data_IF_449646798350
#
_entry.id   IF_449646798350
#
_cell.length_a   1.000
_cell.length_b   1.000
_cell.length_c   1.000
_cell.angle_alpha   90.00
_cell.angle_beta   90.00
_cell.angle_gamma   90.00
#
_symmetry.space_group_name_H-M   'P 1'
#
loop_
_entity.id
_entity.type
_entity.pdbx_description
1 polymer ?
#
# COMPACT_ATOMS: atom_id res chain seq x y z
N UNK A 1 -50.05 -11.87 -7.49
CA UNK A 1 -48.57 -11.11 -7.11
C UNK A 1 -47.31 -10.59 -8.13
N UNK A 2 -47.00 -9.97 -8.38
CA UNK A 2 -46.02 -9.12 -9.15
C UNK A 2 -44.77 -9.73 -9.05
N UNK A 3 -44.18 -10.70 -9.34
CA UNK A 3 -42.82 -11.08 -9.21
C UNK A 3 -42.04 -10.47 -9.94
N UNK A 4 -41.80 -9.83 -9.63
CA UNK A 4 -40.49 -8.11 -10.30
C UNK A 4 -39.13 -9.14 -10.20
N UNK A 5 -38.65 -9.87 -11.09
CA UNK A 5 -37.36 -10.35 -11.18
C UNK A 5 -36.34 -8.70 -11.55
N UNK A 6 -35.44 -9.10 -10.43
CA UNK A 6 -34.90 -7.44 -10.36
C UNK A 6 -33.89 -8.35 -12.12
N UNK A 7 -33.80 -6.77 -13.09
CA UNK A 7 -32.98 -7.11 -14.48
C UNK A 7 -31.98 -7.47 -14.02
N UNK A 8 -31.27 -8.74 -14.67
CA UNK A 8 -30.48 -8.86 -14.79
C UNK A 8 -29.00 -8.14 -15.92
N UNK A 9 -28.37 -7.32 -15.16
CA UNK A 9 -27.57 -6.31 -16.17
C UNK A 9 -26.29 -7.03 -16.38
N UNK A 10 -25.89 -7.89 -17.07
CA UNK A 10 -24.70 -8.47 -17.27
C UNK A 10 -23.65 -7.46 -18.02
N UNK A 11 -23.45 -6.55 -17.16
CA UNK A 11 -22.58 -6.17 -17.75
C UNK A 11 -21.15 -7.03 -18.02
N UNK A 12 -20.70 -6.76 -19.06
CA UNK A 12 -19.37 -7.61 -19.90
C UNK A 12 -18.50 -6.33 -19.22
N UNK A 13 -17.22 -7.08 -18.53
CA UNK A 13 -16.39 -6.53 -17.70
C UNK A 13 -15.52 -5.61 -18.89
N UNK A 14 -15.74 -4.70 -18.51
CA UNK A 14 -15.05 -3.77 -20.25
C UNK A 14 -13.76 -3.00 -19.55
N UNK A 15 -12.89 -3.31 -19.99
CA UNK A 15 -11.50 -3.13 -19.32
C UNK A 15 -11.43 -1.37 -19.43
N UNK A 16 -12.16 -0.91 -20.50
CA UNK A 16 -12.56 1.01 -20.26
C UNK A 16 -13.16 1.19 -19.12
N UNK A 17 -13.50 0.51 -18.87
CA UNK A 17 -14.52 0.96 -16.61
C UNK A 17 -13.33 0.97 -15.76
N UNK A 18 -11.80 0.07 -16.13
CA UNK A 18 -11.13 0.56 -15.03
C UNK A 18 -9.87 0.17 -15.69
N UNK A 19 -9.52 1.39 -17.21
CA UNK A 19 -8.34 1.11 -17.52
C UNK A 19 -7.11 1.41 -16.66
N UNK A 20 -7.28 2.33 -15.87
CA UNK A 20 -6.05 2.31 -14.85
C UNK A 20 -5.65 1.33 -13.97
N UNK A 21 -6.39 0.70 -13.59
CA UNK A 21 -6.56 -0.64 -13.04
C UNK A 21 -5.23 -1.75 -13.34
N UNK A 22 -5.58 -1.36 -14.80
CA UNK A 22 -5.37 -2.70 -15.82
C UNK A 22 -3.66 -1.94 -16.22
N UNK A 23 -3.60 -0.80 -16.40
CA UNK A 23 -2.15 0.38 -16.15
C UNK A 23 -0.96 -0.10 -15.04
N UNK A 24 -1.52 0.19 -13.90
CA UNK A 24 -0.79 -0.32 -12.83
C UNK A 24 -0.51 -2.29 -12.43
N UNK A 25 -1.27 -2.88 -12.72
CA UNK A 25 -0.91 -4.24 -13.08
C UNK A 25 -0.50 -4.56 -14.32
N UNK A 26 -0.25 -3.96 -15.14
CA UNK A 26 0.69 -3.69 -16.61
C UNK A 26 2.19 -3.53 -16.10
N UNK A 27 1.80 -2.64 -15.12
CA UNK A 27 3.57 -1.82 -14.81
C UNK A 27 4.08 -2.61 -13.79
N UNK A 28 3.34 -3.32 -13.06
CA UNK A 28 4.08 -4.25 -12.41
C UNK A 28 4.56 -5.37 -12.93
N UNK A 29 3.25 -5.88 -13.56
CA UNK A 29 4.22 -7.55 -14.15
C UNK A 29 5.54 -6.89 -15.58
N UNK A 30 5.33 -5.80 -15.82
CA UNK A 30 6.40 -5.33 -16.75
C UNK A 30 7.90 -5.58 -16.39
N UNK A 31 7.81 -4.53 -15.20
CA UNK A 31 8.90 -4.35 -14.07
C UNK A 31 9.16 -5.70 -13.46
N UNK A 32 8.53 -6.93 -13.09
CA UNK A 32 8.55 -7.85 -12.89
C UNK A 32 9.18 -9.01 -13.64
N UNK A 33 8.93 -8.58 -15.66
CA UNK A 33 9.48 -9.24 -16.09
C UNK A 33 10.65 -8.80 -16.86
N UNK A 34 11.08 -7.00 -16.36
CA UNK A 34 12.26 -6.85 -16.71
C UNK A 34 13.04 -7.51 -15.23
N UNK A 35 13.08 -7.91 -14.21
CA UNK A 35 13.85 -8.29 -12.98
C UNK A 35 14.16 -9.84 -13.40
N UNK A 36 13.28 -10.12 -14.13
CA UNK A 36 13.56 -11.65 -14.99
C UNK A 36 14.92 -11.54 -16.12
N UNK A 37 14.40 -10.95 -16.57
CA UNK A 37 15.69 -10.44 -17.69
C UNK A 37 16.73 -10.14 -17.06
N UNK A 38 16.66 -9.23 -16.61
CA UNK A 38 17.77 -8.59 -15.57
C UNK A 38 18.59 -9.91 -14.89
N UNK A 39 18.46 -11.54 -14.64
CA UNK A 39 18.74 -12.26 -14.05
C UNK A 39 18.34 -12.02 -12.50
N UNK A 40 17.15 -11.97 -11.68
CA UNK A 40 16.53 -11.66 -11.19
C UNK A 40 15.54 -12.99 -10.52
N UNK A 41 16.31 -13.85 -9.91
CA UNK A 41 15.26 -14.89 -9.15
C UNK A 41 13.63 -14.71 -9.47
N UNK A 42 12.93 -15.80 -9.86
CA UNK A 42 11.54 -16.00 -10.12
C UNK A 42 10.47 -16.46 -8.73
N UNK A 43 11.40 -16.52 -7.89
CA UNK A 43 10.61 -17.13 -6.70
C UNK A 43 11.40 -16.39 -5.77
N UNK A 44 12.54 -16.82 -5.36
CA UNK A 44 13.59 -15.90 -4.43
C UNK A 44 14.59 -14.89 -5.03
N UNK A 45 13.59 -13.90 -5.43
CA UNK A 45 14.40 -12.79 -5.08
C UNK A 45 16.01 -12.34 -3.96
N UNK A 46 17.11 -12.37 -4.38
CA UNK A 46 18.11 -11.81 -3.21
C UNK A 46 17.98 -10.72 -2.96
N UNK A 47 18.43 -10.48 -1.75
CA UNK A 47 18.65 -8.97 -0.56
C UNK A 47 19.02 -7.73 -1.58
N UNK A 48 20.20 -8.12 -2.33
CA UNK A 48 20.95 -7.23 -3.14
C UNK A 48 20.14 -7.03 -4.29
N UNK A 49 19.27 -7.93 -4.89
CA UNK A 49 18.35 -7.91 -5.86
C UNK A 49 17.13 -6.97 -5.68
N UNK A 50 16.40 -7.08 -4.41
CA UNK A 50 15.70 -5.98 -4.25
C UNK A 50 16.20 -4.86 -3.74
N UNK A 51 16.92 -4.69 -2.92
CA UNK A 51 17.71 -2.79 -2.67
C UNK A 51 18.01 -2.02 -4.38
N UNK A 52 18.48 -3.46 -4.93
CA UNK A 52 19.17 -2.55 -6.73
C UNK A 52 17.97 -2.29 -7.14
N UNK A 53 16.78 -3.01 -6.89
CA UNK A 53 15.30 -2.67 -7.73
C UNK A 53 14.70 -1.93 -7.05
N UNK A 54 14.91 -1.17 -5.78
CA UNK A 54 14.29 -0.31 -5.32
C UNK A 54 13.45 -0.21 -4.19
N UNK A 55 13.48 -1.55 -3.83
CA UNK A 55 12.84 -1.85 -2.18
C UNK A 55 12.83 -1.16 -0.91
N UNK A 56 11.90 -1.30 -0.01
CA UNK A 56 12.30 -0.05 0.84
C UNK A 56 13.01 -0.84 1.85
N UNK A 57 14.09 0.15 2.35
CA UNK A 57 14.90 -0.54 3.33
C UNK A 57 14.98 1.01 4.51
N UNK A 58 14.43 0.50 5.87
CA UNK A 58 14.38 1.74 6.55
C UNK A 58 15.85 3.03 6.75
N UNK A 59 16.33 2.40 6.82
CA UNK A 59 17.95 2.82 6.98
C UNK A 59 18.16 3.59 5.97
N UNK A 60 18.32 3.33 4.71
CA UNK A 60 18.77 3.50 3.63
C UNK A 60 17.45 4.73 2.64
N UNK A 61 16.15 4.56 2.90
CA UNK A 61 14.96 5.06 2.53
C UNK A 61 15.30 6.48 3.42
N UNK A 62 15.31 6.28 4.54
CA UNK A 62 15.77 8.06 5.61
C UNK A 62 17.22 8.68 5.73
N UNK A 63 17.93 7.61 5.39
CA UNK A 63 19.28 8.41 5.43
C UNK A 63 19.60 9.21 4.02
N UNK A 64 19.56 7.89 2.81
CA UNK A 64 19.46 8.51 1.87
C UNK A 64 18.68 8.34 0.37
N UNK A 65 17.97 8.11 0.68
CA UNK A 65 17.38 7.57 -0.39
C UNK A 65 15.49 7.16 -0.29
N UNK A 66 14.95 8.42 -0.03
CA UNK A 66 13.79 8.59 0.51
C UNK A 66 12.60 8.20 -0.98
N UNK A 67 13.45 8.13 -2.27
CA UNK A 67 12.60 7.62 -3.54
C UNK A 67 11.97 5.98 -2.79
N UNK A 68 12.76 5.61 -2.25
CA UNK A 68 12.53 3.99 -1.73
C UNK A 68 10.98 3.64 -1.40
N UNK A 69 10.45 4.99 -0.99
CA UNK A 69 8.58 5.26 -0.14
C UNK A 69 7.65 5.20 -1.54
N UNK A 70 8.28 5.62 -2.92
CA UNK A 70 7.26 5.02 -3.74
C UNK A 70 7.87 4.13 -4.58
N UNK A 71 9.40 3.65 -5.08
CA UNK A 71 9.72 2.64 -5.66
C UNK A 71 9.17 1.46 -5.39
N UNK A 72 9.50 0.77 -4.24
CA UNK A 72 9.03 -0.08 -3.57
C UNK A 72 7.74 -0.63 -3.81
N UNK A 73 6.57 0.36 -4.07
CA UNK A 73 5.63 -0.18 -4.49
C UNK A 73 5.67 -1.18 -5.70
N UNK A 74 6.49 -0.98 -6.46
CA UNK A 74 6.60 -1.54 -7.71
C UNK A 74 7.26 -3.19 -8.15
N UNK A 75 8.28 -3.02 -6.77
CA UNK A 75 9.41 -4.43 -6.51
C UNK A 75 8.09 -5.87 -6.01
N UNK A 76 8.53 -6.73 -6.34
CA UNK A 76 7.76 -7.68 -5.76
C UNK A 76 8.31 -9.13 -5.78
N UNK A 77 9.22 -9.62 -4.48
CA UNK A 77 9.32 -10.75 -3.88
C UNK A 77 8.77 -12.01 -4.60
N UNK A 78 9.00 -13.03 -5.51
CA UNK A 78 9.11 -13.58 -6.30
C UNK A 78 7.38 -13.46 -7.29
N UNK A 79 7.56 -14.82 -7.93
CA UNK A 79 6.15 -14.87 -8.61
C UNK A 79 4.82 -14.93 -8.02
N UNK A 80 4.31 -15.87 -6.86
CA UNK A 80 3.52 -15.86 -6.08
C UNK A 80 3.18 -14.53 -5.42
N UNK A 81 3.81 -13.78 -5.35
CA UNK A 81 4.17 -12.67 -4.37
C UNK A 81 3.17 -11.64 -5.43
N UNK A 82 3.94 -11.48 -6.44
CA UNK A 82 3.07 -10.51 -7.67
C UNK A 82 2.08 -10.73 -7.90
N UNK A 83 1.54 -12.36 -8.20
CA UNK A 83 -0.22 -12.95 -8.40
C UNK A 83 -0.76 -12.73 -7.38
N UNK A 84 -0.14 -12.83 -6.56
CA UNK A 84 -1.44 -12.46 -5.23
C UNK A 84 -1.99 -10.75 -6.11
N UNK A 85 -0.87 -10.14 -5.40
CA UNK A 85 -1.10 -8.67 -5.27
C UNK A 85 -1.85 -7.92 -6.84
N UNK A 86 -1.86 -8.08 -7.69
CA UNK A 86 -2.15 -8.45 -8.72
C UNK A 86 -3.58 -8.61 -9.16
N UNK A 87 -3.69 -9.66 -8.34
CA UNK A 87 -5.35 -10.34 -8.62
C UNK A 87 -6.21 -9.54 -7.30
N UNK A 88 -5.44 -8.97 -5.70
CA UNK A 88 -6.57 -8.49 -5.21
C UNK A 88 -6.36 -6.83 -5.79
N UNK A 89 -5.35 -6.24 -6.55
CA UNK A 89 -5.74 -5.16 -7.37
C UNK A 89 -6.61 -5.08 -8.26
N UNK A 90 -6.74 -6.04 -9.15
CA UNK A 90 -7.82 -6.42 -10.06
C UNK A 90 -9.10 -6.54 -9.26
N UNK A 91 -8.84 -6.88 -7.98
CA UNK A 91 -10.28 -6.88 -7.10
C UNK A 91 -10.72 -5.71 -6.80
N UNK A 92 -9.90 -5.31 -6.57
CA UNK A 92 -10.28 -4.35 -5.28
C UNK A 92 -10.41 -2.84 -6.14
N UNK A 93 -9.34 -2.56 -7.16
CA UNK A 93 -8.75 -1.83 -8.08
C UNK A 93 -10.16 -1.87 -8.63
N UNK A 94 -10.45 -2.72 -9.50
CA UNK A 94 -11.59 -2.37 -10.61
C UNK A 94 -12.69 -1.62 -10.14
N UNK A 95 -12.93 -2.28 -8.95
CA UNK A 95 -14.39 -1.65 -8.26
C UNK A 95 -14.01 -0.41 -7.80
N UNK A 96 -12.76 -0.18 -7.07
CA UNK A 96 -12.76 1.68 -6.71
C UNK A 96 -12.27 2.49 -7.61
N UNK A 97 -11.73 1.99 -8.63
CA UNK A 97 -11.72 3.18 -9.80
C UNK A 97 -13.12 3.81 -10.68
N UNK A 98 -14.21 2.33 -10.81
CA UNK A 98 -15.33 2.83 -10.93
C UNK A 98 -16.32 3.63 -9.91
N UNK A 99 -16.14 3.22 -8.36
CA UNK A 99 -16.75 3.81 -7.72
C UNK A 99 -16.07 5.40 -7.38
N UNK A 100 -15.10 6.00 -7.33
CA UNK A 100 -13.83 6.52 -6.45
C UNK A 100 -14.18 7.67 -7.60
N UNK A 101 -14.18 7.32 -8.89
CA UNK A 101 -13.42 7.42 -10.50
C UNK A 101 -11.62 7.99 -10.63
N UNK A 102 -11.44 7.92 -11.72
CA UNK A 102 -10.03 7.70 -12.17
C UNK A 102 -9.03 8.85 -11.44
N UNK A 103 -9.32 9.98 -11.24
CA UNK A 103 -8.67 11.20 -10.70
C UNK A 103 -8.13 10.62 -9.15
N UNK A 104 -9.32 10.10 -8.72
CA UNK A 104 -9.33 9.96 -6.99
C UNK A 104 -9.02 8.79 -6.69
N UNK A 105 -8.93 7.72 -7.34
CA UNK A 105 -8.66 6.21 -7.34
C UNK A 105 -7.09 6.19 -7.83
N UNK A 106 -6.21 7.17 -8.58
CA UNK A 106 -4.96 7.28 -8.80
C UNK A 106 -4.22 8.24 -7.43
N UNK A 107 -4.83 8.81 -6.62
CA UNK A 107 -4.44 9.77 -5.83
C UNK A 107 -4.44 8.56 -4.65
N UNK A 108 -5.88 8.29 -4.10
CA UNK A 108 -6.04 7.14 -3.31
C UNK A 108 -4.93 6.29 -3.46
N UNK A 109 -4.53 5.36 -4.41
CA UNK A 109 -3.96 4.07 -4.67
C UNK A 109 -2.51 5.02 -4.26
N UNK A 110 -1.91 5.91 -4.70
CA UNK A 110 -0.49 6.34 -4.57
C UNK A 110 -0.51 6.75 -3.11
N UNK A 111 -1.26 7.22 -2.78
CA UNK A 111 -0.85 8.28 -1.11
C UNK A 111 -0.98 7.05 -0.09
N UNK A 112 -1.90 6.09 -0.51
CA UNK A 112 -2.05 4.81 0.91
C UNK A 112 -0.80 3.48 0.76
N UNK A 113 -0.12 3.62 -0.81
CA UNK A 113 1.26 3.25 -1.09
C UNK A 113 2.01 3.98 -0.23
N UNK A 114 2.09 5.15 -0.50
CA UNK A 114 3.14 5.84 0.07
C UNK A 114 2.87 5.72 1.66
N UNK A 115 1.74 6.04 2.56
CA UNK A 115 1.60 5.66 3.63
C UNK A 115 1.78 4.52 4.61
N UNK A 116 1.80 3.09 3.67
CA UNK A 116 1.98 2.36 4.19
C UNK A 116 3.67 2.07 4.13
N UNK A 117 4.47 2.52 3.34
CA UNK A 117 5.81 2.53 3.45
C UNK A 117 6.41 3.31 5.00
N UNK A 118 5.89 4.62 4.79
CA UNK A 118 6.18 5.39 6.24
C UNK A 118 5.66 4.85 7.01
N UNK A 119 4.37 3.95 7.18
CA UNK A 119 4.35 3.78 8.51
C UNK A 119 5.02 2.36 8.79
N UNK A 120 4.95 1.71 7.91
CA UNK A 120 6.14 0.58 8.09
C UNK A 120 7.62 1.33 8.68
N UNK A 121 8.21 2.08 7.98
CA UNK A 121 9.22 3.07 8.42
C UNK A 121 9.22 3.59 9.72
N UNK A 122 8.07 4.31 10.33
CA UNK A 122 8.00 4.84 11.27
C UNK A 122 7.95 3.82 12.60
N UNK A 123 7.51 2.12 12.42
CA UNK A 123 7.97 1.25 13.55
C UNK A 123 9.19 0.49 13.10
N UNK A 124 9.88 0.65 12.24
CA UNK A 124 11.56 0.44 12.07
C UNK A 124 12.30 0.96 12.75
N UNK A 125 11.82 2.42 12.89
CA UNK A 125 12.76 3.65 13.52
C UNK A 125 12.18 3.42 15.39
N UNK A 126 11.33 3.39 15.44
CA UNK A 126 10.49 3.22 17.05
C UNK A 126 11.10 2.21 18.14
N UNK A 127 11.36 0.68 16.62
CA UNK A 127 11.83 -0.56 17.26
C UNK A 127 13.41 -0.33 17.78
N UNK A 128 13.73 -0.11 16.92
CA UNK A 128 15.02 0.48 16.35
C UNK A 128 15.57 1.33 18.07
N UNK A 129 14.95 2.51 18.21
CA UNK A 129 15.04 3.31 19.32
C UNK A 129 14.61 3.04 20.75
N UNK A 130 13.88 1.94 20.55
CA UNK A 130 13.46 0.82 21.81
C UNK A 130 14.54 0.23 22.23
N UNK A 131 15.12 -0.58 21.38
CA UNK A 131 16.29 -1.52 21.41
C UNK A 131 17.10 -0.64 21.95
N UNK A 132 17.56 0.42 21.36
CA UNK A 132 18.48 1.18 22.19
C UNK A 132 18.47 1.95 23.69
N UNK A 133 17.10 2.23 23.85
CA UNK A 133 17.00 2.54 24.99
C UNK A 133 16.55 1.29 25.85
N UNK A 134 16.62 0.47 25.85
CA UNK A 134 16.23 -1.40 26.53
C UNK A 134 17.86 -1.50 26.88
N UNK A 135 18.77 -1.39 25.60
CA UNK A 135 20.04 -1.89 25.44
C UNK A 135 20.04 -3.51 25.82
N UNK A 136 19.05 -3.47 24.38
CA UNK A 136 18.80 -4.93 24.22
C UNK A 136 18.58 -5.16 23.10
N UNK A 137 19.14 -6.12 22.07
CA UNK A 137 19.07 -6.63 20.57
C UNK A 137 18.61 -7.62 20.55
N UNK A 138 17.32 -7.08 19.73
CA UNK A 138 16.23 -8.38 19.38
C UNK A 138 16.44 -8.36 17.86
N UNK A 139 17.13 -9.12 17.15
CA UNK A 139 17.36 -10.12 15.89
C UNK A 139 15.72 -9.62 15.29
N UNK A 140 14.89 -9.73 15.70
CA UNK A 140 12.87 -9.91 15.13
C UNK A 140 12.47 -8.51 14.94
N UNK A 141 13.55 -7.69 15.46
CA UNK A 141 13.05 -6.19 15.50
C UNK A 141 14.16 -5.30 14.61
N UNK A 142 14.67 -5.61 13.71
CA UNK A 142 15.98 -5.12 13.01
C UNK A 142 14.90 -5.04 11.75
N UNK A 143 15.67 -3.44 10.84
CA UNK A 143 15.05 -3.13 10.03
C UNK A 143 15.12 -4.08 9.03
N UNK A 144 13.75 -4.33 8.20
CA UNK A 144 13.66 -5.33 7.39
C UNK A 144 13.62 -4.88 6.05
N UNK A 145 14.36 -5.62 4.90
CA UNK A 145 13.32 -5.07 3.87
C UNK A 145 12.53 -5.66 2.79
N UNK A 146 11.43 -4.56 3.02
CA UNK A 146 10.15 -4.67 2.51
C UNK A 146 9.68 -3.99 0.85
N UNK A 147 8.87 -4.55 0.05
CA UNK A 147 8.78 -4.11 -0.99
C UNK A 147 6.98 -5.06 -1.68
N UNK A 148 6.35 -4.62 -2.59
CA UNK A 148 5.03 -4.57 -2.72
C UNK A 148 4.14 -3.54 -2.91
N UNK A 149 2.94 -3.73 -4.32
CA UNK A 149 2.25 -3.27 -4.25
C UNK A 149 0.83 -2.97 -3.41
N UNK A 150 0.98 -3.82 -2.26
CA UNK A 150 0.37 -4.44 -0.95
C UNK A 150 -0.31 -3.42 -0.19
N UNK A 151 0.63 -2.58 0.20
CA UNK A 151 0.12 -1.35 1.04
C UNK A 151 -1.14 -0.40 -0.05
N UNK A 152 -0.94 -0.34 -0.94
CA UNK A 152 -1.81 0.39 -2.01
C UNK A 152 -3.28 -0.28 -2.15
N UNK A 153 -2.70 -1.75 -2.19
CA UNK A 153 -3.95 -2.48 -1.76
C UNK A 153 -4.89 -2.96 -1.52
N UNK A 154 -4.18 -2.87 0.03
CA UNK A 154 -4.84 -2.84 1.23
C UNK A 154 -5.42 -1.38 1.74
N UNK A 155 -4.84 -0.40 1.01
CA UNK A 155 -5.51 1.24 1.09
C UNK A 155 -7.10 0.80 0.44
N UNK A 156 -7.26 0.39 -0.91
CA UNK A 156 -7.98 0.42 -1.53
C UNK A 156 -9.32 -0.70 -0.96
N UNK A 157 -8.48 -1.79 -0.16
CA UNK A 157 -9.42 -2.24 0.21
C UNK A 157 -10.30 -1.38 1.68
N UNK A 158 -9.42 -0.76 2.51
CA UNK A 158 -9.58 -0.13 3.73
C UNK A 158 -10.85 0.72 2.97
N UNK A 159 -10.80 1.48 1.93
CA UNK A 159 -11.34 2.79 1.50
C UNK A 159 -12.95 1.72 0.94
N UNK A 160 -12.47 0.76 0.59
CA UNK A 160 -13.72 -0.26 0.04
C UNK A 160 -14.89 -0.54 1.19
N UNK A 161 -13.87 -0.57 2.25
CA UNK A 161 -14.50 -1.36 3.32
C UNK A 161 -15.06 -0.08 3.91
N UNK A 162 -14.83 0.68 4.75
CA UNK A 162 -15.22 1.91 5.33
C UNK A 162 -16.56 2.20 4.32
N UNK A 163 -16.45 2.64 2.78
CA UNK A 163 -17.69 2.86 2.45
C UNK A 163 -18.42 1.74 2.46
N UNK A 164 -18.60 0.91 2.83
CA UNK A 164 -19.81 -0.73 2.49
C UNK A 164 -20.14 -0.31 4.25
N UNK A 165 -19.77 0.77 5.13
CA UNK A 165 -20.17 0.72 6.68
C UNK A 165 -21.53 2.06 6.47
N UNK A 166 -20.98 2.65 4.96
CA UNK A 166 -22.17 3.81 5.07
C UNK A 166 -23.52 3.56 4.49
N UNK A 167 -24.42 4.20 4.33
CA UNK A 167 -25.75 4.28 3.52
C UNK A 167 -25.32 4.64 2.04
N UNK A 168 -25.52 3.63 1.41
CA UNK A 168 -25.49 3.77 -0.37
C UNK A 168 -25.67 5.34 -1.24
N UNK A 169 -25.07 5.81 -1.25
CA UNK A 169 -25.59 7.09 -2.32
C UNK A 169 -26.00 6.62 -3.30
N UNK A 170 -26.90 7.86 -3.72
CA UNK A 170 -27.76 7.86 -4.80
C UNK A 170 -26.83 7.21 -6.63
N UNK A 171 -25.68 8.11 -6.67
CA UNK A 171 -24.50 7.75 -7.30
C UNK A 171 -24.06 6.58 -7.59
N UNK A 172 -24.17 5.75 -6.36
CA UNK A 172 -23.23 4.50 -6.05
C UNK A 172 -23.47 3.30 -7.26
N UNK A 173 -22.68 2.81 -7.93
CA UNK A 173 -22.94 1.98 -8.98
C UNK A 173 -22.97 0.16 -8.46
N UNK A 174 -22.35 0.17 -7.54
CA UNK A 174 -21.93 -1.18 -6.76
C UNK A 174 -22.72 -0.97 -5.24
N UNK A 175 -23.40 -2.02 -4.86
CA UNK A 175 -23.98 -2.11 -3.42
C UNK A 175 -22.24 -3.05 -3.35
N UNK A 176 -21.92 -2.51 -1.67
CA UNK A 176 -20.63 -3.62 -1.42
C UNK A 176 -21.00 -4.16 -0.18
N UNK A 177 -21.08 -5.21 -0.08
CA UNK A 177 -20.98 -6.36 0.69
C UNK A 177 -20.02 -6.17 2.32
N UNK A 178 -20.59 -5.29 2.58
CA UNK A 178 -19.83 -5.41 4.52
C UNK A 178 -19.51 -6.86 4.91
N UNK A 179 -19.99 -7.14 4.45
CA UNK A 179 -19.86 -8.82 5.80
C UNK A 179 -18.39 -9.18 5.20
N UNK A 180 -18.64 -9.32 3.81
CA UNK A 180 -17.06 -9.98 2.97
C UNK A 180 -16.15 -8.90 2.88
N UNK A 181 -16.64 -8.09 2.67
CA UNK A 181 -15.56 -7.00 2.76
C UNK A 181 -14.38 -7.03 4.39
N UNK A 182 -15.12 -6.78 5.11
CA UNK A 182 -14.88 -6.56 6.74
C UNK A 182 -14.09 -8.59 6.91
N UNK A 183 -14.79 -9.31 6.51
CA UNK A 183 -14.06 -10.59 6.82
C UNK A 183 -12.69 -10.77 5.59
N UNK A 184 -12.80 -10.43 4.77
CA UNK A 184 -11.60 -10.47 3.83
C UNK A 184 -10.57 -9.71 4.12
N UNK A 185 -10.31 -8.17 4.68
CA UNK A 185 -9.87 -7.60 5.07
C UNK A 185 -9.12 -8.04 6.71
N UNK A 186 -10.00 -8.66 7.31
CA UNK A 186 -9.76 -9.07 8.67
C UNK A 186 -8.87 -10.45 8.58
N UNK A 187 -9.74 -11.05 7.44
CA UNK A 187 -8.54 -12.59 7.44
C UNK A 187 -7.17 -11.65 6.74
N UNK A 188 -6.84 -11.27 5.89
CA UNK A 188 -5.51 -10.58 5.34
C UNK A 188 -4.38 -9.71 6.43
N UNK A 189 -5.15 -9.47 7.50
CA UNK A 189 -4.49 -9.01 8.96
C UNK A 189 -4.07 -10.02 9.58
N UNK A 190 -4.92 -10.95 9.92
CA UNK A 190 -4.36 -11.95 11.04
C UNK A 190 -3.72 -12.65 10.27
N UNK A 191 -3.63 -13.33 8.61
CA UNK A 191 -2.88 -14.16 7.71
C UNK A 191 -1.48 -13.15 7.82
N UNK A 192 -1.12 -12.03 7.81
CA UNK A 192 -0.35 -11.52 7.82
C UNK A 192 0.74 -11.07 9.27
N UNK A 193 -0.16 -11.57 10.19
CA UNK A 193 0.70 -11.34 11.40
C UNK A 193 1.33 -13.09 11.73
N UNK A 194 0.31 -13.84 10.89
CA UNK A 194 1.01 -15.27 11.18
C UNK A 194 2.00 -15.90 10.12
N UNK A 195 2.25 -15.12 8.90
CA UNK A 195 3.49 -15.39 8.00
C UNK A 195 4.43 -14.42 7.88
N UNK A 196 5.51 -15.01 8.51
CA UNK A 196 7.07 -14.72 8.75
C UNK A 196 6.33 -13.89 6.80
N UNK A 197 7.57 -12.19 6.74
CA UNK A 197 8.04 -11.59 5.61
C UNK A 197 6.89 -11.25 4.90
N UNK A 198 5.54 -10.69 5.44
CA UNK A 198 4.39 -10.40 5.62
C UNK A 198 4.29 -8.98 6.10
N UNK A 199 4.41 -7.01 5.29
CA UNK A 199 4.37 -6.11 6.28
C UNK A 199 3.72 -5.22 6.36
N UNK A 200 2.92 -6.17 7.53
CA UNK A 200 1.57 -5.65 8.35
C UNK A 200 1.77 -4.18 8.42
N UNK A 201 2.38 -3.69 9.23
CA UNK A 201 3.04 -2.03 9.33
C UNK A 201 2.12 -1.45 8.09
N UNK A 202 2.68 -1.94 6.70
CA UNK A 202 2.11 -0.93 5.26
C UNK A 202 1.06 -1.53 5.25
N UNK A 203 0.24 -2.73 5.25
CA UNK A 203 -0.84 -3.17 5.41
C UNK A 203 -1.94 -1.95 5.74
N UNK A 204 -1.74 -2.05 7.55
CA UNK A 204 -2.13 -1.40 7.96
C UNK A 204 -2.30 0.17 7.70
N UNK A 205 -0.64 1.07 7.83
CA UNK A 205 -0.75 2.48 6.71
C UNK A 205 -1.87 2.81 5.74
N UNK A 206 -1.80 1.73 4.90
CA UNK A 206 -2.23 1.76 3.63
C UNK A 206 -3.90 2.11 3.98
N UNK A 207 -4.02 0.82 4.72
CA UNK A 207 -5.37 0.80 4.57
C UNK A 207 -6.10 1.97 5.70
N UNK A 208 -5.44 2.33 6.90
CA UNK A 208 -5.93 3.74 7.35
C UNK A 208 -6.10 4.74 6.19
N UNK A 209 -5.00 5.15 5.73
CA UNK A 209 -4.92 6.09 4.65
C UNK A 209 -6.38 6.08 3.73
N UNK A 210 -6.61 4.67 3.45
CA UNK A 210 -8.00 4.63 1.93
C UNK A 210 -8.96 4.55 2.65
N UNK A 211 -9.44 4.59 3.98
CA UNK A 211 -10.39 4.48 4.54
C UNK A 211 -10.93 6.10 4.99
N UNK A 212 -9.56 7.04 5.53
CA UNK A 212 -9.37 8.21 5.15
C UNK A 212 -9.96 8.81 3.95
N UNK A 213 -9.60 8.73 3.06
CA UNK A 213 -9.65 9.21 2.22
C UNK A 213 -11.02 8.91 1.59
N UNK A 214 -11.56 7.34 1.35
CA UNK A 214 -13.37 6.74 1.11
C UNK A 214 -14.17 7.94 2.61
N UNK A 215 -13.37 8.16 3.33
CA UNK A 215 -14.94 8.98 4.33
C UNK A 215 -14.52 10.83 3.86
N UNK A 216 -13.84 11.12 3.25
CA UNK A 216 -13.93 12.46 2.84
C UNK A 216 -14.46 12.61 1.58
N UNK A 217 -14.28 11.22 0.47
CA UNK A 217 -14.93 11.47 -0.31
C UNK A 217 -16.51 10.98 -0.07
N UNK A 218 -17.02 9.99 0.70
CA UNK A 218 -18.21 10.20 0.89
C UNK A 218 -19.09 11.36 1.45
N UNK A 219 -18.30 11.89 2.65
CA UNK A 219 -19.00 13.38 2.80
C UNK A 219 -18.79 14.40 1.95
N UNK A 220 -18.11 14.37 0.95
CA UNK A 220 -18.17 15.50 -0.30
C UNK A 220 -19.57 15.08 -1.40
N UNK A 221 -19.36 13.74 -0.96
CA UNK A 221 -20.59 12.87 -2.42
C UNK A 221 -22.52 13.27 -1.76
N UNK A 222 -22.16 13.39 -0.39
CA UNK A 222 -23.38 13.24 0.29
C UNK A 222 -23.78 14.67 0.15
N UNK A 223 -22.86 15.51 1.02
CA UNK A 223 -22.86 17.10 0.61
C UNK A 223 -23.16 17.47 -0.78
N UNK A 224 -23.11 16.99 -1.79
CA UNK A 224 -23.41 17.56 -3.50
C UNK A 224 -22.46 18.82 -3.62
N UNK A 225 -21.12 17.99 -3.07
CA UNK A 225 -19.94 18.89 -3.56
C UNK A 225 -19.01 17.70 -4.19
N UNK A 226 -19.10 16.73 -5.04
CA UNK A 226 -17.92 16.49 -5.65
C UNK A 226 -16.65 16.43 -5.71
N UNK A 227 -16.63 17.54 -6.56
CA UNK A 227 -15.52 18.82 -6.86
C UNK A 227 -14.14 18.82 -5.48
N UNK A 228 -14.70 19.16 -4.26
CA UNK A 228 -14.40 19.06 -3.22
C UNK A 228 -13.20 18.11 -2.65
N UNK A 229 -13.74 16.73 -3.04
CA UNK A 229 -13.42 15.20 -2.34
C UNK A 229 -12.13 15.19 -3.12
N UNK A 230 -11.77 15.72 -4.30
CA UNK A 230 -10.35 15.49 -5.38
C UNK A 230 -9.30 16.67 -3.80
N UNK A 231 -10.05 17.74 -3.99
CA UNK A 231 -9.07 19.17 -3.23
C UNK A 231 -8.48 19.05 -1.79
N UNK A 232 -9.68 18.29 -0.90
CA UNK A 232 -9.87 17.88 0.59
C UNK A 232 -8.94 16.57 0.45
N UNK A 233 -9.01 15.41 -0.34
CA UNK A 233 -8.39 14.38 -0.16
C UNK A 233 -7.01 14.50 -0.41
N UNK A 234 -6.45 15.31 -1.03
CA UNK A 234 -5.53 15.04 -1.84
C UNK A 234 -4.66 15.79 -0.95
N UNK A 235 -5.27 17.14 -0.19
CA UNK A 235 -4.73 18.08 0.65
C UNK A 235 -3.93 17.26 2.18
N UNK A 236 -5.45 16.33 2.54
CA UNK A 236 -5.25 15.50 3.72
C UNK A 236 -4.10 14.37 3.45
N UNK A 237 -4.07 13.77 1.92
CA UNK A 237 -3.37 13.07 1.62
C UNK A 237 -1.43 13.42 1.68
N UNK A 238 -1.43 14.67 1.57
CA UNK A 238 -0.29 15.35 1.41
C UNK A 238 0.37 15.33 2.63
N UNK A 239 -0.61 16.10 3.14
CA UNK A 239 0.17 16.95 4.65
C UNK A 239 0.20 15.85 5.55
N UNK A 240 -0.50 14.82 5.86
CA UNK A 240 -0.73 13.55 6.60
C UNK A 240 1.28 12.69 6.55
N UNK A 241 0.64 12.30 4.89
CA UNK A 241 2.57 11.70 4.41
C UNK A 241 3.62 12.81 4.59
N UNK A 242 3.56 14.41 4.32
CA UNK A 242 4.74 14.89 4.59
C UNK A 242 4.78 15.55 6.57
N UNK A 243 3.82 15.19 7.12
CA UNK A 243 3.91 15.56 8.52
C UNK A 243 4.26 14.42 9.32
N UNK A 244 4.35 13.03 8.62
CA UNK A 244 4.69 11.39 8.98
C UNK A 244 6.47 11.52 8.71
N UNK A 245 6.52 12.14 7.13
CA UNK A 245 7.69 11.49 7.33
C UNK A 245 8.79 12.53 7.64
N UNK A 246 8.16 14.21 8.20
CA UNK A 246 9.02 14.90 8.84
C UNK A 246 9.24 14.17 10.21
N UNK A 247 8.62 13.78 10.85
CA UNK A 247 8.20 12.71 12.17
C UNK A 247 9.49 12.04 12.19
N UNK A 248 9.36 11.22 11.26
CA UNK A 248 10.54 9.97 11.04
C UNK A 248 11.60 10.31 10.89
N UNK A 249 11.90 11.64 9.99
CA UNK A 249 13.20 12.03 10.26
C UNK A 249 13.81 13.01 11.41
N UNK A 250 12.89 13.58 12.40
CA UNK A 250 13.44 13.81 13.64
C UNK A 250 13.63 12.86 14.47
N UNK A 251 13.09 11.86 14.32
CA UNK A 251 13.34 10.48 15.50
C UNK A 251 14.59 10.06 14.63
N UNK A 252 15.02 9.68 13.54
CA UNK A 252 15.96 8.72 13.15
C UNK A 252 17.36 9.55 13.44
N UNK A 253 16.96 11.08 13.64
CA UNK A 253 18.14 11.76 14.04
C UNK A 253 19.14 10.96 15.80
N UNK A 254 18.20 10.21 16.69
CA UNK A 254 18.79 9.25 17.30
C UNK A 254 18.96 8.34 17.11
N UNK A 255 19.12 7.64 16.37
CA UNK A 255 19.66 6.38 15.70
C UNK A 255 20.32 6.42 14.65
N UNK A 256 20.44 7.27 14.26
CA UNK A 256 21.44 7.72 12.96
C UNK A 256 23.16 7.30 12.78
N UNK A 257 23.70 6.86 13.71
CA UNK A 257 25.04 6.51 13.68
C UNK A 257 25.20 5.04 13.90
N UNK A 258 23.37 4.34 14.43
CA UNK A 258 23.90 2.50 14.82
C UNK A 258 23.05 2.39 12.89
N UNK A 259 22.13 3.10 12.49
CA UNK A 259 21.42 3.02 11.18
C UNK A 259 23.15 3.11 10.24
N UNK A 260 23.30 4.24 9.87
CA UNK A 260 24.95 4.36 9.07
C UNK A 260 26.25 3.38 9.96
N UNK A 261 26.18 2.82 10.49
CA UNK A 261 27.11 1.71 10.96
C UNK A 261 26.08 -0.01 10.14
N UNK A 262 25.26 0.15 10.17
CA UNK A 262 24.34 -1.53 10.19
C UNK A 262 24.46 -1.23 8.34
N UNK A 263 23.90 0.24 7.57
CA UNK A 263 24.01 0.97 6.28
C UNK A 263 25.35 0.34 5.72
N UNK A 264 26.73 0.27 6.19
CA UNK A 264 27.66 0.14 6.10
C UNK A 264 28.26 -1.28 5.87
N UNK A 265 27.76 -2.07 7.00
CA UNK A 265 28.14 -3.65 7.19
C UNK A 265 27.43 -4.29 5.98
N UNK A 266 25.56 -3.83 5.60
CA UNK A 266 25.33 -3.87 4.47
C UNK A 266 25.98 -4.10 2.69
N UNK A 267 26.32 -2.61 3.15
CA UNK A 267 27.49 -2.11 2.07
C UNK A 267 28.45 -3.00 1.45
N UNK A 268 29.51 -3.65 3.05
CA UNK A 268 30.30 -4.48 2.66
C UNK A 268 30.01 -6.07 2.98
N UNK A 269 29.06 -6.58 2.64
CA UNK A 269 28.72 -7.54 2.47
C UNK A 269 27.84 -7.93 1.05
N UNK A 270 27.14 -6.51 0.47
CA UNK A 270 26.26 -6.94 -0.56
C UNK A 270 26.42 -6.25 -1.82
N UNK A 271 27.47 -5.39 -1.49
CA UNK A 271 28.13 -4.65 -2.59
C UNK A 271 27.00 -3.72 -3.99
N UNK A 272 26.38 -2.45 -2.95
CA UNK A 272 25.40 -1.92 -3.34
C UNK A 272 25.81 -0.74 -2.89
#
# INVERSE_FOLDING_TARGET
MSHSTPPWLPSKLNMQDWWLTTLFIAVNVGLFLWQIFSGVNVSDPSLPDAIRWGADYAPLTFLEEPIRLFTSMFFHFGLIHLMLNMWALYIFGSVAEQLFGRFYYFMLYLSAGLMGSLFSGSLAIHDTVNMLNQQVIDPSLLPHVSAGASGAVMGLGGALTLLSLFPVLPQQRFILDKKTLIMVMGINLVIGLTISGINNAAHVGGMLMGAVLAGIWYLCQKSQKPALSFILGTTVAIVSCWFLYQYCLQQVQLIQPIWAELLQAMRQRYHF
#
